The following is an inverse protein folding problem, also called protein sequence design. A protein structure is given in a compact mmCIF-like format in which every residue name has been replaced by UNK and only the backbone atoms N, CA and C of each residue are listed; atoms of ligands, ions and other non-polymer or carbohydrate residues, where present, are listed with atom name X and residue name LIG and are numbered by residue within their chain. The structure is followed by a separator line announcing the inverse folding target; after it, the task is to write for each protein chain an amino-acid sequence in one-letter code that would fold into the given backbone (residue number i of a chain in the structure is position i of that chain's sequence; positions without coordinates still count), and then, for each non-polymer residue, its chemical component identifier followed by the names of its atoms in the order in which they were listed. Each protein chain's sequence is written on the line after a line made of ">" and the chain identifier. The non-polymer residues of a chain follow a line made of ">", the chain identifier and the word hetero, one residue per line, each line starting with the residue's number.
data_IF_499673746577
#
_entry.id   IF_499673746577
#
_cell.length_a   1.000
_cell.length_b   1.000
_cell.length_c   1.000
_cell.angle_alpha   90.00
_cell.angle_beta   90.00
_cell.angle_gamma   90.00
#
_symmetry.space_group_name_H-M   'P 1'
#
loop_
_entity.id
_entity.type
_entity.pdbx_description
1 polymer ?
#
# COMPACT_ATOMS: atom_id res chain seq x y z
N UNK A 1 3.03 27.80 3.43
CA UNK A 1 4.41 27.60 2.70
C UNK A 1 3.83 25.76 2.66
N UNK A 2 3.45 25.44 2.10
CA UNK A 2 3.41 23.49 1.34
C UNK A 2 4.57 23.33 1.28
N UNK A 3 5.36 22.62 1.92
CA UNK A 3 6.77 21.97 1.85
C UNK A 3 6.37 20.78 0.74
N UNK A 4 6.56 20.38 -0.36
CA UNK A 4 6.67 19.22 -0.63
C UNK A 4 6.02 17.98 -0.03
N UNK A 5 5.44 17.32 0.36
CA UNK A 5 5.18 16.13 0.93
C UNK A 5 6.51 15.41 1.17
N UNK A 6 6.92 15.15 2.67
CA UNK A 6 8.52 14.14 2.77
C UNK A 6 7.95 12.41 2.80
N UNK A 7 8.22 11.95 1.87
CA UNK A 7 7.45 10.70 1.95
C UNK A 7 8.54 9.71 3.10
N UNK A 8 8.21 8.92 4.48
CA UNK A 8 8.83 7.74 4.34
C UNK A 8 10.33 7.53 4.28
N UNK A 9 9.94 6.97 2.87
CA UNK A 9 11.11 5.96 2.07
C UNK A 9 11.85 7.13 1.25
N UNK A 10 11.31 8.61 1.47
CA UNK A 10 12.27 9.59 0.59
C UNK A 10 12.66 10.58 1.53
N UNK A 11 13.30 10.39 2.43
CA UNK A 11 13.63 11.08 3.76
C UNK A 11 14.43 12.24 2.93
N UNK A 12 15.05 12.53 1.98
CA UNK A 12 15.44 13.62 1.12
C UNK A 12 15.07 14.18 0.19
N UNK A 13 14.10 14.20 0.60
CA UNK A 13 12.50 14.83 -0.08
C UNK A 13 13.12 14.24 -1.79
N UNK A 14 12.30 14.78 -2.62
CA UNK A 14 12.29 14.59 -4.30
C UNK A 14 13.25 15.46 -5.34
N UNK A 15 13.93 14.62 -6.04
CA UNK A 15 14.25 15.52 -7.55
C UNK A 15 13.12 16.10 -8.08
N UNK A 16 13.63 16.54 -9.08
CA UNK A 16 12.37 17.91 -9.65
C UNK A 16 11.63 16.80 -10.69
N UNK A 17 12.25 16.41 -11.25
CA UNK A 17 11.80 14.87 -11.86
C UNK A 17 10.85 14.17 -10.99
N UNK A 18 11.23 13.41 -10.23
CA UNK A 18 10.50 12.49 -9.00
C UNK A 18 9.30 13.59 -8.51
N UNK A 19 9.65 14.63 -8.66
CA UNK A 19 7.99 15.48 -7.80
C UNK A 19 7.36 16.04 -9.32
N UNK A 20 7.68 15.69 -10.56
CA UNK A 20 6.58 15.40 -11.41
C UNK A 20 5.99 14.47 -12.00
N UNK A 21 6.79 13.50 -11.62
CA UNK A 21 6.59 12.16 -11.76
C UNK A 21 5.26 12.31 -10.84
N UNK A 22 5.58 12.09 -9.72
CA UNK A 22 4.13 11.88 -8.27
C UNK A 22 3.15 12.76 -8.52
N UNK A 23 3.50 14.09 -8.89
CA UNK A 23 2.33 15.24 -9.53
C UNK A 23 0.87 14.31 -10.54
N UNK A 24 1.67 13.74 -11.35
CA UNK A 24 0.99 12.78 -12.79
C UNK A 24 0.11 11.41 -12.66
N UNK A 25 1.34 11.22 -11.72
CA UNK A 25 1.14 9.29 -11.05
C UNK A 25 1.19 9.01 -10.15
N UNK A 26 1.05 9.96 -8.82
CA UNK A 26 1.67 9.61 -7.63
C UNK A 26 2.93 8.83 -6.98
N UNK A 27 3.18 8.56 -5.86
CA UNK A 27 4.36 8.06 -5.11
C UNK A 27 4.16 6.67 -5.74
N UNK A 28 5.70 6.06 -5.84
CA UNK A 28 5.33 4.60 -5.78
C UNK A 28 4.99 4.18 -3.73
N UNK A 29 3.97 3.49 -4.02
CA UNK A 29 3.05 2.76 -2.81
C UNK A 29 4.58 2.46 -1.77
N UNK A 30 5.57 1.73 -2.34
CA UNK A 30 6.89 1.31 -1.37
C UNK A 30 7.50 2.79 -0.56
N UNK A 31 7.10 3.50 -1.45
CA UNK A 31 7.84 4.59 -0.22
C UNK A 31 7.04 5.17 0.77
N UNK A 32 6.19 4.99 1.28
CA UNK A 32 4.99 4.83 1.91
C UNK A 32 4.91 3.80 2.88
N UNK A 33 5.54 2.65 2.82
CA UNK A 33 6.18 1.85 4.22
C UNK A 33 7.17 2.34 4.87
N UNK A 34 6.99 2.70 6.77
CA UNK A 34 6.42 1.39 6.92
C UNK A 34 4.66 1.74 7.74
N UNK A 35 4.60 3.60 7.16
CA UNK A 35 3.21 4.04 6.89
C UNK A 35 1.78 2.77 6.28
N UNK A 36 1.80 2.49 5.42
CA UNK A 36 1.27 1.81 4.66
C UNK A 36 1.95 0.99 4.37
N UNK A 37 1.04 -0.77 4.64
CA UNK A 37 1.59 -1.72 4.42
C UNK A 37 1.14 -2.87 3.22
N UNK A 38 1.96 -3.33 2.36
CA UNK A 38 1.58 -4.63 1.83
C UNK A 38 0.84 -5.66 2.12
N UNK A 39 -0.92 -6.29 2.02
CA UNK A 39 -1.20 -7.17 2.19
C UNK A 39 -1.46 -7.82 0.52
N UNK A 40 -1.43 -8.86 0.94
CA UNK A 40 -2.17 -9.95 -0.23
C UNK A 40 -3.79 -9.89 -0.15
N UNK A 41 -4.36 -9.48 -0.80
CA UNK A 41 -5.64 -10.20 -1.12
C UNK A 41 -6.13 -11.18 -1.69
N UNK A 42 -7.34 -12.11 -1.32
CA UNK A 42 -7.51 -13.07 -2.44
C UNK A 42 -8.17 -12.40 -3.54
N UNK A 43 -7.90 -12.88 -5.02
CA UNK A 43 -8.57 -12.43 -5.93
C UNK A 43 -9.96 -12.85 -6.04
N UNK A 44 -11.60 -12.00 -6.11
CA UNK A 44 -12.47 -11.64 -5.95
C UNK A 44 -13.16 -11.14 -4.85
N UNK A 45 -12.24 -10.86 -3.43
CA UNK A 45 -12.93 -10.30 -2.60
C UNK A 45 -12.96 -8.37 -2.78
N UNK A 46 -12.30 -7.87 -3.73
CA UNK A 46 -12.80 -6.71 -3.97
C UNK A 46 -13.22 -6.58 -5.50
N UNK A 47 -13.89 -5.25 -6.26
CA UNK A 47 -14.13 -5.18 -7.08
C UNK A 47 -13.23 -4.70 -8.99
N UNK A 48 -11.73 -4.44 -7.82
CA UNK A 48 -10.72 -3.92 -8.52
C UNK A 48 -9.46 -4.37 -7.93
N UNK A 49 -8.21 -4.68 -8.84
CA UNK A 49 -7.26 -5.31 -8.77
C UNK A 49 -6.58 -4.64 -7.41
N UNK A 50 -6.75 -3.41 -7.62
CA UNK A 50 -5.49 -2.23 -6.97
C UNK A 50 -6.50 -1.77 -5.73
N UNK A 51 -5.82 -1.65 -4.61
CA UNK A 51 -6.70 -0.59 -3.29
C UNK A 51 -5.72 -0.69 -2.28
N UNK A 52 -6.50 -0.05 -1.57
CA UNK A 52 -6.13 0.48 0.07
C UNK A 52 -7.25 -0.25 1.20
N UNK A 53 -6.75 -0.04 2.20
CA UNK A 53 -8.29 -0.35 3.28
C UNK A 53 -7.39 0.36 4.54
N UNK A 54 -8.07 1.70 4.93
CA UNK A 54 -7.70 2.46 5.87
C UNK A 54 -8.59 1.76 7.38
N UNK A 55 -7.71 1.60 8.45
CA UNK A 55 -8.16 1.10 9.45
C UNK A 55 -8.22 2.19 10.65
N UNK A 56 -9.71 1.83 11.02
CA UNK A 56 -10.11 3.51 12.27
C UNK A 56 -10.86 2.93 13.49
N UNK A 57 -10.04 3.26 14.55
CA UNK A 57 -10.66 2.28 15.80
C UNK A 57 -11.46 0.96 15.23
N UNK A 58 -12.88 0.79 15.42
CA UNK A 58 -13.61 -0.22 15.03
C UNK A 58 -13.90 -0.60 13.53
N UNK A 59 -13.50 0.63 12.94
CA UNK A 59 -14.05 0.54 11.02
C UNK A 59 -13.07 0.68 10.24
N UNK A 60 -13.03 0.37 9.06
CA UNK A 60 -12.41 -0.07 7.84
C UNK A 60 -12.98 0.56 6.94
N UNK A 61 -12.72 1.42 6.20
CA UNK A 61 -12.98 2.10 4.89
C UNK A 61 -11.98 1.14 3.44
N UNK A 62 -12.48 0.88 2.79
CA UNK A 62 -12.21 0.64 0.95
C UNK A 62 -11.91 1.49 0.51
N UNK A 63 -11.28 1.80 -0.63
CA UNK A 63 -10.96 2.19 -1.79
C UNK A 63 -10.20 1.40 -2.44
N UNK A 64 -10.87 1.14 -3.94
CA UNK A 64 -10.31 0.49 -5.38
C UNK A 64 -10.19 1.13 -6.59
N UNK A 65 -9.23 0.59 -7.29
CA UNK A 65 -8.56 1.28 -8.83
C UNK A 65 -8.63 0.26 -9.40
N UNK A 66 -8.87 0.50 -10.51
CA UNK A 66 -8.49 -0.72 -11.76
C UNK A 66 -6.37 -0.36 -12.09
N UNK A 67 -5.76 0.48 -11.67
CA UNK A 67 -4.61 0.41 -12.08
C UNK A 67 -3.76 1.11 -10.88
N UNK A 68 -2.59 0.97 -10.97
CA UNK A 68 -1.79 0.92 -10.20
C UNK A 68 -1.53 2.76 -9.68
N UNK A 69 -1.80 3.37 -10.87
CA UNK A 69 -1.39 4.96 -10.54
C UNK A 69 -2.47 5.31 -9.72
N UNK A 70 -3.72 4.43 -9.98
CA UNK A 70 -5.26 5.10 -8.86
C UNK A 70 -4.84 4.96 -7.79
N UNK A 71 -4.04 3.83 -7.20
CA UNK A 71 -3.68 3.32 -5.86
C UNK A 71 -2.62 4.27 -5.35
N UNK A 72 -1.94 4.66 -6.59
CA UNK A 72 -0.31 5.70 -5.59
C UNK A 72 -1.20 6.55 -4.94
N UNK A 73 -1.96 7.41 -6.20
CA UNK A 73 -2.42 8.68 -5.67
C UNK A 73 -3.84 8.39 -4.87
N UNK A 74 -4.33 7.75 -4.24
CA UNK A 74 -5.27 7.35 -3.62
C UNK A 74 -4.24 7.17 -2.28
N UNK A 75 -3.06 6.80 -2.11
CA UNK A 75 -2.28 6.28 -1.17
C UNK A 75 -1.43 7.84 -0.43
N UNK A 76 -1.26 7.98 -1.54
CA UNK A 76 -0.54 9.87 -1.11
C UNK A 76 -1.57 10.79 -0.70
N UNK A 77 -3.18 10.89 -1.21
CA UNK A 77 -3.80 11.68 -0.82
C UNK A 77 -4.06 11.36 0.80
N UNK A 78 -4.51 10.14 1.06
CA UNK A 78 -4.69 9.64 2.29
C UNK A 78 -3.00 9.84 3.42
N UNK A 79 -2.34 9.79 2.66
CA UNK A 79 -0.75 9.95 3.33
C UNK A 79 -0.80 11.57 3.86
N UNK A 80 -1.05 12.67 2.81
CA UNK A 80 -1.83 13.51 3.04
C UNK A 80 -2.83 14.60 4.63
N UNK A 81 -3.93 13.33 4.58
CA UNK A 81 -4.66 13.77 5.22
C UNK A 81 -4.86 12.73 6.39
N UNK A 82 -3.82 12.02 6.67
CA UNK A 82 -3.17 11.06 7.94
C UNK A 82 -3.60 11.84 8.84
N UNK A 83 -3.04 12.93 9.08
CA UNK A 83 -2.61 14.01 10.54
C UNK A 83 -3.92 14.30 11.12
N UNK A 84 -5.58 14.23 10.43
CA UNK A 84 -6.51 14.20 10.74
C UNK A 84 -7.68 13.04 11.18
N UNK A 85 -7.12 12.01 11.39
CA UNK A 85 -7.54 10.96 11.62
C UNK A 85 -7.06 10.31 13.08
N UNK A 86 -8.03 10.44 13.59
CA UNK A 86 -7.94 10.29 15.72
C UNK A 86 -7.51 9.26 15.86
N UNK A 87 -8.59 8.20 15.25
CA UNK A 87 -8.44 7.12 15.95
C UNK A 87 -7.38 5.99 14.30
N UNK A 88 -6.42 6.40 13.98
CA UNK A 88 -5.66 5.88 12.87
C UNK A 88 -4.81 4.79 13.57
N UNK A 89 -5.75 3.60 13.26
CA UNK A 89 -5.10 1.92 12.87
C UNK A 89 -3.97 1.66 12.08
N UNK A 90 -3.79 2.33 10.91
CA UNK A 90 -2.67 2.03 9.91
C UNK A 90 -3.41 2.06 8.42
N UNK A 91 -2.76 1.78 7.54
CA UNK A 91 -2.80 1.63 6.00
C UNK A 91 -2.69 0.40 5.81
N UNK A 92 -3.28 -0.44 5.18
CA UNK A 92 -3.03 -1.79 4.33
C UNK A 92 -3.71 -1.88 2.91
N UNK A 93 -2.35 -2.03 1.91
CA UNK A 93 -2.76 -2.00 0.66
C UNK A 93 -2.53 -3.19 -0.28
N UNK A 94 -3.00 -3.46 -1.15
CA UNK A 94 -2.77 -4.27 -2.39
C UNK A 94 -2.43 -3.84 -3.88
N UNK A 95 -1.89 -4.84 -4.51
CA UNK A 95 -1.25 -4.73 -5.39
C UNK A 95 -1.58 -6.13 -6.44
N UNK A 96 -2.34 -6.44 -6.63
CA UNK A 96 -2.53 -7.95 -7.29
C UNK A 96 -1.93 -8.17 -9.06
N UNK A 97 -0.94 -7.02 -9.39
CA UNK A 97 -0.43 -7.10 -10.73
C UNK A 97 1.13 -7.32 -10.14
N UNK A 98 1.42 -7.45 -9.24
CA UNK A 98 2.92 -7.69 -8.51
C UNK A 98 2.82 -9.25 -8.77
N UNK A 99 3.33 -10.09 -9.46
CA UNK A 99 3.14 -11.64 -9.58
C UNK A 99 4.13 -12.13 -8.11
N UNK A 100 3.44 -12.30 -6.90
CA UNK A 100 4.06 -13.17 -6.06
C UNK A 100 4.07 -14.17 -5.85
N UNK A 101 5.00 -15.11 -6.45
CA UNK A 101 5.24 -16.59 -6.25
C UNK A 101 5.08 -16.74 -4.36
N UNK A 102 4.58 -17.62 -4.00
CA UNK A 102 4.77 -18.23 -3.19
C UNK A 102 4.46 -19.61 -3.06
N UNK A 103 6.26 -19.82 -2.90
CA UNK A 103 6.24 -21.38 -2.45
C UNK A 103 5.78 -21.48 -1.38
N UNK A 104 4.51 -22.72 -1.35
CA UNK A 104 4.68 -23.79 -0.43
C UNK A 104 5.08 -25.00 -0.46
N UNK A 105 6.12 -25.26 0.24
CA UNK A 105 7.15 -26.20 0.99
C UNK A 105 6.01 -27.10 1.84
N UNK A 106 5.54 -27.62 1.19
CA UNK A 106 4.92 -29.31 2.13
C UNK A 106 6.12 -29.90 2.58
N UNK A 107 6.40 -29.97 3.92
CA UNK A 107 7.54 -30.73 3.99
C UNK A 107 6.66 -32.77 4.43
N UNK A 108 7.18 -33.54 3.63
CA UNK A 108 6.39 -34.57 3.67
C UNK A 108 7.08 -34.63 5.29
N UNK A 109 6.40 -35.24 6.53
CA UNK A 109 6.57 -35.91 7.51
C UNK A 109 6.94 -37.42 7.04
N UNK A 110 8.58 -37.38 7.05
CA UNK A 110 9.19 -38.57 6.61
C UNK A 110 8.81 -39.21 8.23
N UNK A 111 8.13 -40.32 7.72
CA UNK A 111 7.51 -41.66 8.78
C UNK A 111 8.79 -41.30 9.96
N UNK A 112 8.37 -41.68 11.20
CA UNK A 112 8.39 -41.58 12.70
C UNK A 112 9.01 -43.06 12.32
N UNK A 113 10.69 -43.17 11.95
CA UNK A 113 10.76 -44.72 11.78
C UNK A 113 11.81 -44.64 13.73
N UNK A 114 10.48 -45.64 14.45
CA UNK A 114 11.15 -46.43 15.38
C UNK A 114 12.61 -45.92 16.67
#
# INVERSE_FOLDING_TARGET
>A
MSGAPQYPGRPNGLSKFEAEQVRDHGPDPKWLEPWAQHVVLFPGVTPEPYGLMHLHGDQSDVSTWGDQDGLSRGLDAMYRSHTQCDDCGGVLYFALDEPRLRAVIELDDEEASE
#
